data_IF_372866078754
#
_entry.id   IF_372866078754
#
_cell.length_a   1.000
_cell.length_b   1.000
_cell.length_c   1.000
_cell.angle_alpha   90.00
_cell.angle_beta   90.00
_cell.angle_gamma   90.00
#
_symmetry.space_group_name_H-M   'P 1'
#
loop_
_entity.id
_entity.type
_entity.pdbx_description
1 polymer ?
#
# COMPACT_ATOMS: atom_id res chain seq x y z
N UNK A 1 -5.48 -21.44 -4.95
CA UNK A 1 -7.12 -20.87 -5.02
C UNK A 1 -6.65 -19.29 -6.05
N UNK A 2 -7.79 -18.78 -6.39
CA UNK A 2 -7.50 -17.97 -7.51
C UNK A 2 -7.38 -16.41 -7.18
N UNK A 3 -7.28 -16.04 -5.96
CA UNK A 3 -7.02 -15.14 -4.99
C UNK A 3 -5.37 -15.08 -4.95
N UNK A 4 -4.76 -16.47 -4.44
CA UNK A 4 -3.78 -16.71 -4.34
C UNK A 4 -2.93 -16.63 -5.61
N UNK A 5 -3.23 -17.09 -6.72
CA UNK A 5 -2.95 -17.02 -8.14
C UNK A 5 -2.53 -15.64 -8.45
N UNK A 6 -3.82 -14.97 -8.26
CA UNK A 6 -3.58 -13.47 -8.87
C UNK A 6 -2.34 -12.76 -7.83
N UNK A 7 -2.47 -12.65 -7.01
CA UNK A 7 -1.18 -12.23 -6.13
C UNK A 7 -0.01 -12.87 -6.36
N UNK A 8 0.13 -13.77 -6.84
CA UNK A 8 1.29 -14.28 -7.11
C UNK A 8 1.75 -14.02 -8.84
N UNK A 9 0.33 -13.76 -9.57
CA UNK A 9 0.88 -13.24 -10.75
C UNK A 9 1.49 -12.03 -10.81
N UNK A 10 0.51 -10.90 -10.10
CA UNK A 10 0.53 -9.09 -9.87
C UNK A 10 1.77 -9.34 -9.26
N UNK A 11 2.88 -9.95 -8.04
CA UNK A 11 3.84 -9.66 -7.91
C UNK A 11 5.01 -9.78 -8.54
N UNK A 12 4.79 -10.90 -9.49
CA UNK A 12 5.64 -11.04 -10.70
C UNK A 12 5.58 -10.16 -11.72
N UNK A 13 4.57 -9.51 -12.04
CA UNK A 13 3.91 -8.66 -13.16
C UNK A 13 4.76 -7.19 -12.43
N UNK A 14 4.31 -6.81 -11.40
CA UNK A 14 4.88 -5.48 -10.53
C UNK A 14 6.51 -5.21 -10.45
N UNK A 15 7.02 -6.71 -10.42
CA UNK A 15 8.47 -7.12 -10.16
C UNK A 15 8.74 -7.05 -8.66
N UNK A 16 7.74 -7.37 -8.09
CA UNK A 16 7.59 -7.27 -6.31
C UNK A 16 7.71 -8.70 -5.70
N UNK A 17 8.13 -8.78 -4.48
CA UNK A 17 8.62 -10.41 -4.13
C UNK A 17 7.10 -10.48 -3.48
N UNK A 18 5.87 -9.65 -3.23
CA UNK A 18 4.83 -10.26 -2.16
C UNK A 18 3.86 -8.94 -2.90
N UNK A 19 2.66 -9.74 -3.20
CA UNK A 19 1.58 -8.83 -3.22
C UNK A 19 0.56 -9.67 -2.63
N UNK A 20 -0.69 -8.76 -2.02
CA UNK A 20 -1.53 -9.18 -0.87
C UNK A 20 -2.80 -8.27 -2.33
N UNK A 21 -3.62 -9.10 -2.10
CA UNK A 21 -5.36 -8.51 -2.73
C UNK A 21 -6.03 -8.33 -1.53
N UNK A 22 -6.51 -7.24 -1.68
CA UNK A 22 -7.68 -6.31 -1.19
C UNK A 22 -9.13 -6.01 -1.78
N UNK A 23 -10.22 -5.77 -1.08
CA UNK A 23 -11.60 -5.82 -1.47
C UNK A 23 -11.55 -4.54 -2.49
N UNK A 24 -10.99 -3.08 -2.29
CA UNK A 24 -10.63 -2.01 -3.37
C UNK A 24 -9.32 -1.44 -2.92
N UNK A 25 -8.86 -0.81 -4.00
CA UNK A 25 -8.00 0.44 -3.94
C UNK A 25 -8.03 1.30 -2.84
N UNK A 26 -8.85 1.78 -2.57
CA UNK A 26 -8.93 2.47 -0.97
C UNK A 26 -8.89 1.83 0.57
N UNK A 27 -9.24 0.66 0.16
CA UNK A 27 -8.71 -0.70 1.07
C UNK A 27 -7.24 -0.81 1.20
N UNK A 28 -6.30 -0.94 -0.03
CA UNK A 28 -5.25 -0.82 -0.51
C UNK A 28 -4.48 -0.10 0.15
N UNK A 29 -4.74 1.38 0.20
CA UNK A 29 -4.16 2.87 0.70
C UNK A 29 -4.34 2.69 2.65
N UNK A 30 -5.43 2.45 3.04
CA UNK A 30 -6.20 2.15 4.45
C UNK A 30 -4.94 1.30 4.81
N UNK A 31 -4.61 0.05 4.35
CA UNK A 31 -4.03 -0.93 4.85
C UNK A 31 -2.68 -0.62 4.72
N UNK A 32 -1.95 -0.50 3.77
CA UNK A 32 -0.90 0.38 3.47
C UNK A 32 -0.35 0.89 4.64
N UNK A 33 -1.48 2.02 4.95
CA UNK A 33 -0.69 3.21 6.14
C UNK A 33 -1.08 2.35 7.18
N UNK A 34 -2.01 1.58 7.63
CA UNK A 34 -2.15 0.92 9.03
C UNK A 34 -1.04 0.20 9.40
N UNK A 35 -0.08 -0.66 8.08
CA UNK A 35 0.45 -1.48 8.63
C UNK A 35 2.20 -0.82 9.26
N UNK A 36 2.07 0.34 8.40
CA UNK A 36 3.36 1.12 8.48
C UNK A 36 3.48 2.04 9.96
N UNK A 37 1.85 2.10 10.45
CA UNK A 37 1.21 3.25 11.43
C UNK A 37 1.41 1.77 13.14
N UNK A 38 1.43 0.55 12.31
CA UNK A 38 1.45 -0.45 13.52
C UNK A 38 2.31 -0.52 14.54
N UNK A 39 1.78 -0.79 16.07
CA UNK A 39 2.53 -0.42 16.92
C UNK A 39 3.76 -1.46 17.24
N UNK A 40 3.58 -2.52 16.61
CA UNK A 40 4.54 -3.11 16.21
C UNK A 40 6.00 -3.41 14.83
N UNK A 41 5.22 -2.86 14.36
CA UNK A 41 6.20 -1.95 12.99
C UNK A 41 6.70 -0.36 13.28
N UNK A 42 6.16 0.30 13.64
CA UNK A 42 6.65 1.48 14.47
C UNK A 42 6.93 1.98 13.19
N UNK A 43 7.08 2.28 11.97
CA UNK A 43 7.82 3.00 11.03
C UNK A 43 7.03 4.53 11.03
N UNK A 44 5.79 4.29 11.12
CA UNK A 44 5.54 5.66 11.07
C UNK A 44 4.75 5.89 12.38
N UNK A 45 4.86 7.06 13.17
CA UNK A 45 4.97 7.90 14.14
C UNK A 45 3.31 7.98 14.20
N UNK A 46 2.34 8.33 14.86
CA UNK A 46 0.84 8.87 15.46
C UNK A 46 1.44 10.26 15.01
N UNK A 47 0.49 11.11 14.65
CA UNK A 47 0.48 12.68 14.13
C UNK A 47 1.77 13.14 13.73
N UNK A 48 2.64 12.36 12.94
CA UNK A 48 3.63 12.79 11.77
C UNK A 48 2.62 13.27 10.93
N UNK A 49 3.47 13.86 9.95
CA UNK A 49 2.72 14.68 8.68
C UNK A 49 3.46 13.59 7.46
N UNK A 50 2.41 13.05 6.81
CA UNK A 50 2.60 12.83 5.38
C UNK A 50 2.71 13.52 4.17
N UNK A 51 3.20 13.75 3.44
CA UNK A 51 3.36 14.43 2.11
C UNK A 51 3.22 13.85 0.90
N UNK A 52 1.76 14.62 0.26
CA UNK A 52 1.13 14.27 -0.54
C UNK A 52 0.39 14.71 -1.37
N UNK A 53 0.17 14.79 -2.83
CA UNK A 53 0.25 15.69 -3.58
C UNK A 53 -2.11 16.53 -3.37
N UNK A 54 -1.89 17.45 -3.63
CA UNK A 54 -3.03 18.11 -3.67
C UNK A 54 -4.28 17.72 -4.35
N UNK A 55 -3.66 16.95 -5.82
CA UNK A 55 -4.77 16.33 -6.68
C UNK A 55 -4.58 15.42 -6.77
N UNK A 56 -5.81 14.51 -6.27
CA UNK A 56 -5.70 13.54 -5.78
C UNK A 56 -6.90 12.94 -5.37
N UNK A 57 -7.70 11.18 -5.46
CA UNK A 57 -8.73 11.07 -5.12
C UNK A 57 -8.80 10.87 -3.60
N UNK A 58 -9.99 11.17 -2.79
CA UNK A 58 -9.79 11.36 -1.49
C UNK A 58 -9.37 10.11 -0.54
N UNK A 59 -9.40 8.82 -1.13
CA UNK A 59 -9.18 7.91 -0.14
C UNK A 59 -7.29 7.65 -0.95
N UNK A 60 -6.57 8.50 -1.14
CA UNK A 60 -5.30 8.45 -0.96
C UNK A 60 -5.65 8.95 0.32
N UNK A 61 -5.91 10.37 0.69
CA UNK A 61 -5.78 11.13 1.94
C UNK A 61 -6.53 10.73 3.26
N UNK A 62 -7.56 10.07 3.38
CA UNK A 62 -8.32 9.86 4.26
C UNK A 62 -7.56 8.78 5.05
N UNK A 63 -6.76 7.54 4.43
CA UNK A 63 -6.20 7.06 5.39
C UNK A 63 -5.47 7.35 6.79
N UNK A 64 -4.78 8.42 5.74
CA UNK A 64 -3.83 9.56 6.59
C UNK A 64 -4.72 10.11 7.98
N UNK A 65 -5.80 10.51 7.39
CA UNK A 65 -6.47 10.64 9.15
C UNK A 65 -7.01 10.02 9.91
N UNK A 66 -7.42 8.55 9.13
CA UNK A 66 -7.91 7.50 10.12
C UNK A 66 -7.04 6.84 10.96
N UNK A 67 -5.40 6.84 10.50
CA UNK A 67 -4.13 6.70 11.50
C UNK A 67 -3.77 7.32 12.11
N UNK A 68 -4.48 8.67 12.56
CA UNK A 68 -3.81 9.55 13.24
C UNK A 68 -2.73 10.17 12.39
N UNK A 69 -2.60 10.44 11.09
CA UNK A 69 -1.57 11.30 10.52
C UNK A 69 -1.99 12.87 10.35
N UNK A 70 -1.36 13.42 9.63
CA UNK A 70 -1.52 14.47 9.43
C UNK A 70 -1.53 14.78 7.40
N UNK A 71 -1.91 14.81 6.84
CA UNK A 71 -1.80 15.46 5.56
C UNK A 71 -1.30 16.70 5.38
N UNK A 72 -0.12 16.59 4.98
CA UNK A 72 0.67 17.65 4.06
C UNK A 72 0.59 17.91 2.44
N UNK A 73 -0.06 18.44 2.16
CA UNK A 73 -0.34 19.09 0.43
C UNK A 73 0.62 19.56 0.32
N UNK A 74 1.23 19.51 -1.04
CA UNK A 74 1.93 20.09 -1.89
C UNK A 74 1.28 19.96 -3.25
N UNK A 75 1.70 21.11 -3.85
CA UNK A 75 1.29 21.69 -5.72
C UNK A 75 1.63 20.28 -6.42
N UNK A 76 1.30 20.30 -6.94
CA UNK A 76 1.74 19.27 -8.79
C UNK A 76 2.08 20.20 -9.63
N UNK A 77 3.04 19.24 -10.22
CA UNK A 77 3.76 20.19 -11.66
C UNK A 77 2.78 20.02 -12.80
N UNK A 78 2.50 21.41 -13.52
CA UNK A 78 1.86 21.29 -14.16
C UNK A 78 1.53 20.72 -15.31
N UNK A 79 3.05 20.48 -15.65
CA UNK A 79 3.15 19.94 -17.08
C UNK A 79 2.70 18.00 -17.09
N UNK A 80 2.84 17.70 -15.77
CA UNK A 80 2.77 16.27 -15.31
C UNK A 80 1.66 15.96 -14.56
N UNK A 81 1.06 16.89 -13.91
CA UNK A 81 0.24 16.59 -13.07
C UNK A 81 0.66 15.59 -11.73
N UNK A 82 1.65 15.15 -11.63
CA UNK A 82 2.38 14.53 -10.72
C UNK A 82 3.19 15.38 -9.75
N UNK A 83 3.25 14.86 -8.24
CA UNK A 83 3.56 15.92 -7.36
C UNK A 83 4.94 16.74 -7.40
N UNK A 84 4.96 17.82 -7.51
CA UNK A 84 6.50 18.68 -7.27
C UNK A 84 7.22 18.03 -6.63
N UNK A 85 8.06 17.66 -7.22
CA UNK A 85 9.29 16.81 -6.23
C UNK A 85 10.34 18.69 -5.13
N UNK A 86 10.16 19.43 -5.82
CA UNK A 86 10.54 20.79 -5.35
C UNK A 86 9.97 21.22 -4.09
N UNK A 87 8.48 21.34 -4.21
CA UNK A 87 7.70 21.36 -3.64
C UNK A 87 7.80 20.13 -1.91
N UNK A 88 7.50 18.84 -2.54
CA UNK A 88 8.05 18.03 -1.45
C UNK A 88 9.10 18.30 -0.47
N UNK A 89 10.67 19.03 -1.26
CA UNK A 89 11.44 19.60 -0.21
C UNK A 89 11.17 20.26 0.45
N UNK A 90 10.31 21.60 0.24
CA UNK A 90 10.03 22.73 0.60
C UNK A 90 9.52 22.20 2.23
N UNK A 91 8.10 21.15 1.45
CA UNK A 91 7.17 20.95 2.52
C UNK A 91 7.75 20.04 3.99
N UNK A 92 9.30 19.21 3.86
CA UNK A 92 9.84 18.78 4.32
C UNK A 92 10.38 19.45 5.80
N UNK A 93 9.68 18.64 7.28
CA UNK A 93 10.76 19.03 8.38
C UNK A 93 10.13 18.32 9.92
N UNK A 94 10.41 18.59 10.82
CA UNK A 94 10.83 17.48 11.65
C UNK A 94 9.81 16.27 11.88
N UNK A 95 8.66 17.07 11.82
CA UNK A 95 6.92 16.04 12.14
C UNK A 95 6.70 15.29 10.93
N UNK A 96 7.65 15.24 9.35
CA UNK A 96 7.11 14.86 8.56
C UNK A 96 7.86 13.07 8.55
N UNK A 97 6.85 12.38 8.08
CA UNK A 97 7.40 10.89 8.44
C UNK A 97 7.53 10.13 6.98
N UNK A 98 6.65 10.76 5.82
CA UNK A 98 6.34 9.58 4.95
C UNK A 98 5.97 10.97 4.01
N UNK A 99 6.43 10.33 2.23
CA UNK A 99 6.02 10.54 0.71
C UNK A 99 4.76 9.85 0.28
N UNK A 100 4.10 10.18 0.04
CA UNK A 100 3.00 9.06 -0.41
C UNK A 100 2.41 9.91 -2.23
N UNK A 101 3.48 9.51 -3.13
CA UNK A 101 3.23 10.41 -4.35
C UNK A 101 1.95 9.13 -4.58
N UNK A 102 1.26 10.13 -5.69
CA UNK A 102 0.23 9.58 -6.87
C UNK A 102 0.72 9.63 -7.97
N UNK A 103 0.61 8.53 -8.30
CA UNK A 103 1.28 8.29 -10.46
C UNK A 103 0.01 8.62 -10.61
N UNK A 104 -1.00 9.84 -11.23
CA UNK A 104 -2.24 9.81 -11.99
C UNK A 104 -2.03 9.77 -13.20
N UNK A 105 -3.10 9.58 -13.51
CA UNK A 105 -3.67 8.73 -15.03
C UNK A 105 -2.48 7.78 -15.52
N UNK A 106 -1.89 7.61 -14.77
CA UNK A 106 -1.14 6.58 -15.18
C UNK A 106 0.54 7.28 -15.71
N UNK A 107 0.35 8.35 -14.75
CA UNK A 107 1.55 9.21 -15.54
C UNK A 107 2.71 9.09 -14.04
N UNK A 108 3.99 8.47 -14.48
CA UNK A 108 4.72 8.15 -13.26
C UNK A 108 5.49 9.36 -13.07
N UNK A 109 5.82 9.44 -11.66
CA UNK A 109 6.52 10.45 -10.72
C UNK A 109 7.73 10.25 -10.92
N UNK A 110 8.49 11.19 -10.82
CA UNK A 110 10.19 10.99 -10.78
C UNK A 110 10.63 10.54 -9.47
N UNK A 111 10.90 9.06 -9.65
CA UNK A 111 11.04 8.05 -8.57
C UNK A 111 12.36 8.12 -7.95
N UNK A 112 13.58 8.54 -9.00
CA UNK A 112 14.82 8.90 -8.35
C UNK A 112 15.50 9.89 -7.74
N UNK A 113 13.91 10.93 -7.96
CA UNK A 113 14.13 12.23 -6.76
C UNK A 113 13.68 11.97 -5.64
N UNK A 114 12.46 11.20 -5.56
CA UNK A 114 11.52 10.78 -4.61
C UNK A 114 12.16 9.51 -3.69
N UNK A 115 12.96 8.39 -3.81
CA UNK A 115 14.02 7.63 -3.70
C UNK A 115 14.93 8.44 -2.90
N UNK A 116 15.47 9.33 -3.87
CA UNK A 116 17.10 10.33 -2.71
C UNK A 116 16.29 10.85 -1.67
N UNK A 117 15.48 11.77 -1.85
CA UNK A 117 14.75 12.68 -0.83
C UNK A 117 14.57 11.47 0.32
N UNK A 118 13.20 10.68 -0.11
CA UNK A 118 13.18 9.38 1.43
C UNK A 118 14.17 9.01 1.47
N UNK A 119 15.46 8.46 1.15
CA UNK A 119 16.50 7.50 2.08
C UNK A 119 17.37 9.00 2.60
N UNK A 120 17.68 10.24 2.11
CA UNK A 120 18.26 11.11 3.13
C UNK A 120 17.61 11.48 4.08
N UNK A 121 16.11 11.68 4.07
CA UNK A 121 15.32 12.32 5.05
C UNK A 121 15.02 11.30 6.06
N UNK A 122 15.37 9.80 5.62
CA UNK A 122 14.79 8.51 6.61
C UNK A 122 13.24 8.72 6.12
N UNK A 123 12.59 9.07 4.93
CA UNK A 123 11.17 9.17 5.18
C UNK A 123 10.66 7.80 4.42
N UNK A 124 9.46 6.80 4.84
CA UNK A 124 8.51 6.09 3.81
C UNK A 124 8.02 6.27 2.99
N UNK A 125 8.28 5.68 1.79
CA UNK A 125 7.28 6.49 0.76
C UNK A 125 6.51 4.87 0.34
N UNK A 126 4.99 5.31 0.09
CA UNK A 126 4.16 4.67 -0.40
C UNK A 126 3.80 5.61 -1.53
N UNK A 127 3.76 4.04 -2.48
CA UNK A 127 3.60 4.72 -3.96
C UNK A 127 1.73 4.30 -3.72
N UNK A 128 0.76 5.47 -4.65
CA UNK A 128 -0.39 5.39 -5.04
C UNK A 128 -0.61 4.73 -6.29
N UNK A 129 -0.80 4.08 -6.64
CA UNK A 129 -0.37 3.47 -8.15
C UNK A 129 -1.82 3.03 -8.51
N UNK A 130 -3.23 3.12 -7.99
CA UNK A 130 -4.13 2.53 -8.69
C UNK A 130 -4.65 2.79 -9.61
N UNK A 131 -4.28 4.05 -10.38
CA UNK A 131 -4.33 5.02 -12.08
C UNK A 131 -3.36 4.46 -13.06
N UNK A 132 -2.29 3.15 -11.91
CA UNK A 132 -0.75 3.36 -13.22
C UNK A 132 -0.56 2.21 -13.64
N UNK A 133 -1.46 1.09 -14.05
CA UNK A 133 -1.01 -0.30 -14.18
C UNK A 133 -0.54 -0.19 -15.68
N UNK A 134 0.74 -0.72 -14.99
CA UNK A 134 1.77 -1.05 -16.34
C UNK A 134 3.18 0.08 -16.84
N UNK A 135 2.58 0.99 -16.16
CA UNK A 135 3.05 2.47 -16.04
C UNK A 135 4.71 1.99 -15.38
N UNK A 136 5.50 2.58 -16.00
CA UNK A 136 7.47 2.44 -15.61
C UNK A 136 7.24 3.93 -15.55
N UNK A 137 8.86 3.75 -14.54
CA UNK A 137 9.94 5.01 -14.67
C UNK A 137 11.52 4.20 -14.53
N UNK A 138 11.66 4.49 -15.53
CA UNK A 138 13.43 3.93 -16.00
C UNK A 138 13.59 2.41 -15.89
N UNK A 139 12.06 1.98 -17.08
CA UNK A 139 12.13 0.43 -16.89
C UNK A 139 12.07 -0.28 -16.03
N UNK A 140 11.39 0.23 -14.88
CA UNK A 140 10.84 -0.38 -13.55
C UNK A 140 8.98 0.14 -13.72
N UNK A 141 8.38 -0.86 -12.99
CA UNK A 141 6.65 -0.50 -12.94
C UNK A 141 6.88 0.34 -11.65
N UNK A 142 5.91 1.49 -11.66
CA UNK A 142 5.52 2.41 -10.54
C UNK A 142 4.74 1.01 -9.39
N UNK A 143 4.93 1.61 -8.34
CA UNK A 143 4.39 0.66 -6.97
C UNK A 143 5.52 -0.40 -6.73
N UNK A 144 6.44 -0.23 -7.37
CA UNK A 144 7.79 -1.45 -6.67
C UNK A 144 8.62 -0.30 -6.16
N UNK A 145 8.64 0.83 -5.93
CA UNK A 145 10.48 1.58 -5.86
C UNK A 145 10.29 1.47 -3.96
N UNK A 146 9.22 2.05 -3.68
CA UNK A 146 9.07 2.20 -2.54
C UNK A 146 8.79 1.32 -1.07
N UNK A 147 8.74 1.60 -0.04
CA UNK A 147 8.29 0.68 0.97
C UNK A 147 7.17 0.08 0.53
N UNK A 148 6.01 0.23 -0.07
CA UNK A 148 4.54 -0.52 -0.24
C UNK A 148 4.46 0.73 -1.15
N UNK A 149 3.50 -0.14 -2.38
CA UNK A 149 2.61 0.43 -3.65
C UNK A 149 1.22 -0.15 -3.70
N UNK A 150 0.32 0.46 -4.17
CA UNK A 150 -0.89 0.46 -3.81
C UNK A 150 -1.43 0.43 -5.42
N UNK A 151 -2.88 -0.61 -5.61
CA UNK A 151 -3.08 -0.40 -6.70
C UNK A 151 -4.94 -0.57 -6.66
N UNK A 152 -5.34 -0.41 -7.57
CA UNK A 152 -7.09 -0.48 -7.24
C UNK A 152 -7.54 -1.62 -8.98
N UNK A 153 -8.44 -1.89 -8.80
CA UNK A 153 -9.44 -3.17 -9.53
C UNK A 153 -10.61 -2.67 -9.61
N UNK A 154 -10.55 -1.89 -9.39
CA UNK A 154 -12.22 -0.47 -9.92
C UNK A 154 -12.26 -0.69 -10.96
N UNK A 155 -13.83 -0.77 -11.34
CA UNK A 155 -14.76 -0.77 -12.40
C UNK A 155 -13.73 -0.55 -13.82
N UNK A 156 -13.64 1.13 -13.57
CA UNK A 156 -12.91 2.42 -14.70
C UNK A 156 -11.78 2.02 -14.85
N UNK A 157 -10.44 1.36 -13.96
CA UNK A 157 -9.39 1.08 -14.15
C UNK A 157 -8.64 -0.30 -15.24
N UNK A 158 -7.43 0.02 -15.93
CA UNK A 158 -7.27 -0.50 -16.96
C UNK A 158 -7.11 -2.11 -16.78
N UNK A 159 -6.78 -2.49 -15.55
CA UNK A 159 -7.10 -3.90 -15.01
C UNK A 159 -8.06 -3.69 -13.92
N UNK A 160 -9.35 -4.60 -14.27
CA UNK A 160 -10.44 -4.43 -12.98
C UNK A 160 -11.06 -5.55 -12.70
N UNK A 161 -11.68 -6.03 -11.52
CA UNK A 161 -11.98 -7.31 -10.90
C UNK A 161 -13.74 -6.79 -10.47
N UNK A 162 -14.32 -5.84 -11.15
CA UNK A 162 -15.28 -5.14 -10.75
C UNK A 162 -15.19 -4.09 -9.31
N UNK A 163 -14.64 -4.56 -8.45
CA UNK A 163 -14.17 -4.15 -7.21
C UNK A 163 -12.96 -4.95 -6.76
N UNK A 164 -11.87 -4.52 -6.31
CA UNK A 164 -10.94 -4.95 -5.74
C UNK A 164 -9.60 -4.11 -5.39
N UNK A 165 -8.49 -4.66 -5.04
CA UNK A 165 -7.27 -4.04 -4.70
C UNK A 165 -6.26 -4.50 -4.36
N UNK A 166 -4.90 -3.95 -4.89
CA UNK A 166 -3.32 -5.15 -4.32
C UNK A 166 -2.67 -3.83 -3.26
N UNK A 167 -1.95 -4.64 -2.72
CA UNK A 167 -0.63 -4.13 -2.12
C UNK A 167 0.43 -4.69 -2.52
N UNK A 168 1.77 -4.61 -3.45
CA UNK A 168 2.97 -4.67 -3.33
C UNK A 168 4.09 -4.45 -2.69
N UNK A 169 4.89 -5.23 -2.19
CA UNK A 169 5.96 -4.71 -1.40
C UNK A 169 7.31 -6.14 -1.65
N UNK A 170 8.38 -5.39 -1.31
CA UNK A 170 9.50 -6.69 -0.82
C UNK A 170 9.98 -6.76 0.15
N UNK A 171 9.13 -5.85 1.27
CA UNK A 171 9.39 -6.14 2.80
C UNK A 171 8.30 -7.51 3.56
N UNK A 172 9.21 -8.67 3.62
CA UNK A 172 8.20 -9.87 4.11
C UNK A 172 7.55 -9.39 6.04
N UNK A 173 8.07 -8.77 5.92
CA UNK A 173 7.34 -8.12 7.50
C UNK A 173 5.84 -7.61 7.72
N UNK A 174 5.82 -6.78 5.89
CA UNK A 174 4.44 -6.01 5.84
C UNK A 174 3.71 -6.94 5.00
N UNK A 175 3.86 -8.11 4.42
CA UNK A 175 3.28 -9.24 3.70
C UNK A 175 2.79 -9.85 4.77
N UNK A 176 3.22 -10.30 5.79
CA UNK A 176 2.65 -10.94 7.06
C UNK A 176 1.13 -10.19 7.49
N UNK A 177 1.99 -8.83 8.07
CA UNK A 177 1.21 -8.14 8.47
C UNK A 177 0.20 -7.78 7.69
N UNK A 178 0.00 -7.66 6.59
CA UNK A 178 -1.29 -7.33 5.37
C UNK A 178 -2.00 -8.47 5.55
N UNK A 179 -1.54 -10.05 5.53
CA UNK A 179 -2.49 -10.97 5.69
C UNK A 179 -3.36 -11.12 6.90
N UNK A 180 -2.76 -10.41 7.74
CA UNK A 180 -3.30 -10.71 9.54
C UNK A 180 -4.29 -9.64 9.43
N UNK A 181 -3.94 -8.24 9.18
CA UNK A 181 -4.75 -7.24 9.17
C UNK A 181 -5.32 -6.84 8.17
N UNK A 182 -5.43 -7.95 7.06
CA UNK A 182 -6.67 -7.76 6.16
C UNK A 182 -8.38 -8.46 6.65
N UNK A 183 -7.64 -9.68 7.17
CA UNK A 183 -8.58 -10.70 7.76
C UNK A 183 -8.75 -10.38 9.72
N UNK A 184 -8.96 -9.62 9.87
CA UNK A 184 -9.31 -9.14 11.15
C UNK A 184 -8.08 -9.27 12.40
N UNK A 185 -7.08 -9.31 11.63
CA UNK A 185 -5.75 -9.53 12.75
C UNK A 185 -5.67 -10.66 13.16
N UNK A 186 -5.83 -12.18 12.39
CA UNK A 186 -5.94 -13.15 12.25
C UNK A 186 -4.55 -13.76 12.09
N UNK A 187 -4.43 -14.64 12.83
CA UNK A 187 -2.91 -15.47 12.52
C UNK A 187 -3.06 -16.59 11.57
N UNK A 188 -4.25 -16.80 11.05
CA UNK A 188 -4.45 -18.28 10.29
C UNK A 188 -3.52 -18.27 8.64
N UNK A 189 -3.60 -17.33 8.39
CA UNK A 189 -2.66 -17.21 7.27
C UNK A 189 -0.79 -16.59 7.50
N UNK A 190 -0.44 -16.52 8.93
CA UNK A 190 0.62 -16.45 9.19
C UNK A 190 1.92 -17.53 9.26
N UNK A 191 2.92 -16.88 8.74
CA UNK A 191 4.04 -18.02 8.44
C UNK A 191 4.48 -19.09 9.64
N UNK A 192 4.40 -17.93 10.73
CA UNK A 192 4.72 -18.14 12.15
C UNK A 192 3.48 -18.65 12.80
N UNK A 193 2.52 -19.17 12.28
CA UNK A 193 1.56 -18.96 13.12
C UNK A 193 1.12 -20.14 14.53
N UNK A 194 1.82 -21.50 14.47
CA UNK A 194 1.99 -22.24 15.23
C UNK A 194 2.99 -21.68 16.53
N UNK A 195 4.12 -21.16 16.41
CA UNK A 195 4.98 -20.24 17.42
C UNK A 195 3.89 -19.11 17.98
N UNK A 196 3.28 -18.71 17.49
CA UNK A 196 2.42 -17.49 17.93
C UNK A 196 1.39 -18.12 18.80
N UNK A 197 0.79 -19.25 18.15
CA UNK A 197 -0.23 -19.78 19.13
C UNK A 197 -0.03 -20.75 19.82
N UNK A 198 1.21 -21.19 20.34
CA UNK A 198 1.71 -21.77 21.56
C UNK A 198 1.84 -20.85 22.77
N UNK A 199 1.94 -19.65 22.53
CA UNK A 199 2.42 -18.73 23.36
C UNK A 199 0.84 -17.89 24.20
N UNK A 200 -0.13 -18.63 23.57
CA UNK A 200 -2.07 -18.69 23.80
C UNK A 200 -2.56 -19.67 23.85
N UNK A 201 -1.86 -21.01 24.74
CA UNK A 201 -2.47 -22.02 25.24
C UNK A 201 -3.81 -22.69 25.34
N UNK A 202 -4.51 -21.62 25.93
CA UNK A 202 -6.02 -20.92 26.36
C UNK A 202 -6.76 -20.73 25.47
N UNK A 203 -6.74 -20.52 24.53
CA UNK A 203 -6.94 -19.85 23.16
C UNK A 203 -7.08 -20.72 21.94
N UNK A 204 -8.46 -21.32 21.15
CA UNK A 204 -8.21 -22.14 20.28
C UNK A 204 -7.48 -20.69 19.25
N UNK A 205 -6.98 -21.23 18.18
CA UNK A 205 -5.76 -20.49 16.83
C UNK A 205 -7.08 -20.10 16.31
N UNK A 206 -8.09 -20.73 15.96
CA UNK A 206 -8.91 -20.33 15.17
C UNK A 206 -10.11 -18.79 15.22
N UNK A 207 -9.36 -18.53 16.80
CA UNK A 207 -10.63 -17.18 17.60
C UNK A 207 -9.20 -16.41 17.97
N UNK A 208 -7.87 -16.49 17.21
CA UNK A 208 -6.58 -15.93 17.94
C UNK A 208 -6.19 -14.80 17.36
N UNK A 209 -6.64 -13.52 17.43
CA UNK A 209 -6.68 -12.24 16.77
C UNK A 209 -4.82 -11.38 17.46
N UNK A 210 -3.78 -11.61 16.43
CA UNK A 210 -2.88 -10.55 17.40
C UNK A 210 -2.79 -9.01 16.62
N UNK A 211 -3.50 -8.93 16.03
CA UNK A 211 -3.08 -7.20 15.21
C UNK A 211 -4.86 -6.88 15.06
N UNK A 212 -4.64 -5.57 15.53
CA UNK A 212 -5.88 -4.93 14.96
C UNK A 212 -5.93 -4.81 13.68
N UNK A 213 -7.31 -5.10 12.97
CA UNK A 213 -7.03 -5.52 11.14
C UNK A 213 -8.94 -4.99 11.34
N UNK A 214 -9.08 -5.08 10.01
CA UNK A 214 -10.05 -4.96 9.05
C UNK A 214 -10.74 -5.86 8.44
N UNK A 215 -11.90 -6.14 7.57
CA UNK A 215 -12.65 -7.04 6.82
C UNK A 215 -12.19 -6.73 5.29
N UNK A 216 -11.13 -6.65 4.93
CA UNK A 216 -10.86 -5.98 3.51
C UNK A 216 -10.32 -7.23 2.45
N UNK A 217 -11.27 -8.57 3.09
CA UNK A 217 -10.75 -9.60 2.12
C UNK A 217 -11.04 -9.32 0.72
N UNK A 218 -11.02 -9.89 -0.60
CA UNK A 218 -11.31 -10.47 -1.55
C UNK A 218 -12.03 -11.38 -1.61
N UNK A 219 -12.91 -11.54 -2.91
CA UNK A 219 -13.97 -12.71 -2.89
C UNK A 219 -13.04 -13.77 -3.98
N UNK A 220 -13.08 -14.89 -4.42
CA UNK A 220 -12.01 -16.02 -5.19
C UNK A 220 -12.61 -15.55 -6.60
N UNK A 221 -14.12 -14.78 -6.84
CA UNK A 221 -14.49 -14.54 -8.11
C UNK A 221 -13.70 -13.05 -8.37
N UNK A 222 -13.31 -12.33 -7.53
CA UNK A 222 -12.50 -10.86 -8.11
C UNK A 222 -10.62 -11.84 -8.52
N UNK A 223 -10.22 -12.71 -7.74
CA UNK A 223 -9.09 -12.97 -8.48
C UNK A 223 -9.42 -13.90 -9.54
N UNK A 224 -10.40 -14.60 -10.17
CA UNK A 224 -10.52 -15.06 -11.22
C UNK A 224 -10.15 -14.33 -12.12
N UNK A 225 -11.14 -12.67 -12.41
CA UNK A 225 -11.30 -12.01 -13.49
C UNK A 225 -9.99 -11.31 -13.17
N UNK A 226 -9.08 -11.41 -12.31
CA UNK A 226 -7.74 -10.68 -12.62
C UNK A 226 -6.67 -11.26 -13.14
N UNK A 227 -6.96 -12.77 -13.16
CA UNK A 227 -5.81 -13.46 -13.95
C UNK A 227 -5.66 -13.62 -14.87
N UNK A 228 -6.76 -13.18 -16.05
CA UNK A 228 -7.30 -13.12 -17.44
C UNK A 228 -6.97 -11.59 -17.49
N UNK A 229 -6.38 -10.64 -16.75
CA UNK A 229 -6.15 -9.58 -17.77
C UNK A 229 -4.93 -9.04 -17.27
N UNK A 230 -3.75 -9.94 -16.92
CA UNK A 230 -1.96 -9.78 -16.45
C UNK A 230 -1.75 -11.12 -17.21
#
# INVERSE_FOLDING_TARGET
KKVKTFEEKFAKYTGTKYAIMVNSGSSANLLALSILTNPKINKIQKNSEVITPAVTWATTVYPMVTNNLIPTFVDVDPETYTIDVKRVKDAINKKTSAIMPVHLLGNACDMDKLLKISKNENLSLIEDACEAHGCEFNGKKVGSFGDIGTFSFFLSHHITTIEGGMIVTNNENYYEYAKSMRAFGWIRELKDKKKISSKFKSIDERFLFTNLGFNMRPTEIQGAFGIHQI
#
